data_IF_282896719416
#
_entry.id   IF_282896719416
#
_cell.length_a   1.000
_cell.length_b   1.000
_cell.length_c   1.000
_cell.angle_alpha   90.00
_cell.angle_beta   90.00
_cell.angle_gamma   90.00
#
_symmetry.space_group_name_H-M   'P 1'
#
loop_
_entity.id
_entity.type
_entity.pdbx_description
1 polymer ?
#
# COMPACT_ATOMS: atom_id res chain seq x y z
N UNK A 1 4.22 -8.63 8.57
CA UNK A 1 3.21 -8.14 7.03
C UNK A 1 2.15 -7.59 7.37
N UNK A 2 1.61 -6.64 6.53
CA UNK A 2 -0.21 -6.56 7.12
C UNK A 2 -0.94 -7.31 6.08
N UNK A 3 -1.63 -7.81 7.28
CA UNK A 3 -2.84 -8.77 6.74
C UNK A 3 -3.45 -8.58 5.66
N UNK A 4 -3.98 -7.10 5.53
CA UNK A 4 -4.30 -6.29 4.61
C UNK A 4 -3.62 -5.70 3.48
N UNK A 5 -2.01 -6.21 3.17
CA UNK A 5 -1.04 -5.36 2.53
C UNK A 5 -1.91 -5.24 0.79
N UNK A 6 -1.91 -4.54 -0.09
CA UNK A 6 -1.85 -4.27 -1.12
C UNK A 6 -0.88 -4.18 -2.10
N UNK A 7 0.26 -3.82 -1.98
CA UNK A 7 1.39 -3.91 -2.73
C UNK A 7 2.64 -3.51 -2.03
N UNK A 8 3.70 -4.13 -2.12
CA UNK A 8 5.16 -4.04 -1.84
C UNK A 8 5.55 -2.10 -1.94
N UNK A 9 6.27 -1.54 -0.99
CA UNK A 9 7.28 -0.63 -1.30
C UNK A 9 8.83 -0.94 -1.21
N UNK A 10 9.33 -0.42 -2.23
CA UNK A 10 10.54 -0.61 -2.22
C UNK A 10 11.32 0.76 -2.73
N UNK A 11 11.89 1.55 -1.41
CA UNK A 11 12.63 2.59 -1.14
C UNK A 11 13.04 2.47 0.31
N UNK A 12 14.23 3.10 0.55
CA UNK A 12 14.87 3.38 1.50
C UNK A 12 13.69 4.85 2.21
N UNK A 13 13.78 4.92 3.89
CA UNK A 13 13.32 5.64 4.07
C UNK A 13 14.67 7.17 3.70
N UNK A 14 13.77 8.72 3.41
CA UNK A 14 14.42 9.20 2.65
C UNK A 14 13.74 10.55 3.01
N UNK A 15 14.15 10.97 4.50
CA UNK A 15 14.08 12.22 5.07
C UNK A 15 14.90 13.38 4.84
N UNK A 16 14.17 14.64 4.30
CA UNK A 16 15.30 15.55 3.73
C UNK A 16 14.71 16.31 5.29
N UNK A 17 16.83 16.94 5.46
CA UNK A 17 17.10 17.62 6.56
C UNK A 17 16.17 18.84 6.76
N UNK A 18 15.59 19.73 7.49
CA UNK A 18 15.01 20.77 7.78
C UNK A 18 15.87 22.63 7.32
N UNK A 19 17.18 21.66 7.34
CA UNK A 19 18.21 22.96 6.94
C UNK A 19 18.61 23.34 5.71
N UNK A 20 18.10 21.62 4.91
CA UNK A 20 18.27 21.96 3.45
C UNK A 20 19.76 21.15 3.13
N UNK A 21 20.73 20.79 4.26
CA UNK A 21 22.18 19.88 3.73
C UNK A 21 22.12 18.92 3.90
N UNK A 22 21.31 18.36 3.18
CA UNK A 22 21.22 16.45 2.95
C UNK A 22 19.98 15.96 3.44
N UNK A 23 20.29 14.37 3.53
CA UNK A 23 18.96 13.40 3.46
C UNK A 23 19.36 12.72 3.96
N UNK A 24 18.61 12.00 5.52
CA UNK A 24 18.99 11.31 6.21
C UNK A 24 18.40 9.56 5.70
N UNK A 25 19.13 8.57 5.00
CA UNK A 25 18.84 7.58 4.55
C UNK A 25 19.06 6.35 5.75
N UNK A 26 17.79 6.04 5.34
CA UNK A 26 17.62 4.32 6.80
C UNK A 26 17.07 3.81 5.38
N UNK A 27 18.28 2.06 5.44
CA UNK A 27 17.48 0.90 4.60
C UNK A 27 17.14 0.39 5.78
N UNK A 28 15.94 -0.57 5.60
CA UNK A 28 15.15 -1.53 5.69
C UNK A 28 16.45 -2.55 5.80
N UNK A 29 16.52 -3.64 6.73
CA UNK A 29 17.32 -4.91 7.17
C UNK A 29 16.98 -5.49 5.98
N UNK A 30 18.06 -6.18 5.28
CA UNK A 30 18.35 -7.00 4.38
C UNK A 30 16.99 -8.06 4.79
N UNK A 31 16.16 -8.56 3.15
CA UNK A 31 15.42 -9.44 2.95
C UNK A 31 13.95 -8.97 3.75
N UNK A 32 13.74 -7.88 4.24
CA UNK A 32 12.28 -6.92 4.84
C UNK A 32 12.25 -5.90 3.62
N UNK A 33 10.97 -6.28 2.89
CA UNK A 33 10.30 -6.05 2.03
C UNK A 33 8.83 -4.93 2.66
N UNK A 34 8.98 -4.15 2.92
CA UNK A 34 7.47 -3.39 3.33
C UNK A 34 6.44 -3.01 2.18
N UNK A 35 5.63 -2.99 3.08
CA UNK A 35 3.63 -3.20 2.27
C UNK A 35 3.11 -2.15 2.80
N UNK A 36 2.23 -1.35 1.95
CA UNK A 36 0.93 -0.94 2.13
C UNK A 36 -0.07 -1.26 2.57
N UNK A 37 -0.38 -1.15 3.63
CA UNK A 37 -2.09 -1.75 4.13
C UNK A 37 -3.62 -1.18 3.56
N UNK A 38 -4.52 -1.81 2.74
CA UNK A 38 -5.57 -0.97 2.42
C UNK A 38 -5.97 -0.37 3.47
N UNK A 39 -6.10 -0.38 4.98
CA UNK A 39 -6.24 0.84 5.58
C UNK A 39 -5.46 1.86 5.10
N UNK A 40 -4.61 1.95 5.38
CA UNK A 40 -3.51 2.84 5.30
C UNK A 40 -4.37 3.60 4.13
N UNK A 41 -4.93 3.47 2.96
CA UNK A 41 -5.74 3.72 1.52
C UNK A 41 -7.26 3.93 1.79
N UNK A 42 -7.46 3.95 3.01
CA UNK A 42 -9.10 4.17 3.34
C UNK A 42 -9.08 5.62 4.31
N UNK A 43 -10.15 6.11 4.09
CA UNK A 43 -10.02 7.51 5.37
C UNK A 43 -10.87 6.85 6.39
N UNK A 44 -10.78 7.03 7.48
CA UNK A 44 -11.57 6.71 8.73
C UNK A 44 -12.56 6.76 8.68
N UNK A 45 -13.64 8.07 8.04
CA UNK A 45 -14.69 8.76 8.38
C UNK A 45 -15.23 7.74 6.73
N UNK A 46 -14.74 7.29 6.00
CA UNK A 46 -15.54 6.97 4.90
C UNK A 46 -14.96 5.74 4.03
N UNK A 47 -15.86 4.41 4.38
CA UNK A 47 -15.24 3.43 3.84
C UNK A 47 -15.56 3.33 2.28
N UNK A 48 -15.89 4.35 1.74
CA UNK A 48 -16.30 4.03 0.10
C UNK A 48 -15.19 5.34 -0.54
N UNK A 49 -14.53 5.62 0.27
CA UNK A 49 -13.38 6.19 -0.70
C UNK A 49 -12.46 5.48 -0.61
N UNK A 50 -11.53 5.84 -1.45
CA UNK A 50 -9.85 5.20 -1.44
C UNK A 50 -8.72 6.68 -2.03
N UNK A 51 -7.83 6.78 -1.19
CA UNK A 51 -6.78 7.61 -1.50
C UNK A 51 -5.53 6.46 -2.27
N UNK A 52 -4.70 6.82 -2.65
CA UNK A 52 -3.54 6.67 -3.45
C UNK A 52 -2.18 7.89 -3.61
N UNK A 53 -0.92 6.91 -3.84
CA UNK A 53 -0.41 7.69 -3.80
C UNK A 53 0.58 8.24 -2.65
N UNK A 54 0.75 9.85 -2.98
CA UNK A 54 1.10 10.55 -1.30
C UNK A 54 0.35 10.89 -0.62
N UNK A 55 -1.11 10.04 -0.79
CA UNK A 55 -2.51 10.72 -0.22
C UNK A 55 -2.75 9.87 0.91
N UNK A 56 -1.84 8.63 1.01
CA UNK A 56 -1.68 7.61 2.16
C UNK A 56 -1.83 7.84 3.42
N UNK A 57 -2.49 7.22 4.16
CA UNK A 57 -2.26 7.23 5.80
C UNK A 57 -0.89 6.97 5.82
N UNK A 58 -0.44 7.90 6.70
CA UNK A 58 1.20 7.04 7.03
C UNK A 58 2.04 8.24 7.92
N UNK A 59 2.96 7.80 9.07
CA UNK A 59 3.97 8.51 9.58
C UNK A 59 4.72 9.66 8.89
N UNK A 60 5.76 9.97 9.29
CA UNK A 60 6.51 10.69 8.32
C UNK A 60 8.19 9.91 7.49
N UNK A 61 7.97 9.05 8.36
CA UNK A 61 8.93 8.23 8.04
C UNK A 61 8.69 7.11 7.00
N UNK A 62 7.53 6.80 6.93
CA UNK A 62 6.99 5.93 6.18
C UNK A 62 6.59 6.81 4.37
N UNK A 63 6.09 7.81 5.26
CA UNK A 63 5.86 8.79 3.58
C UNK A 63 6.86 8.63 2.89
N UNK A 64 7.48 9.56 3.28
CA UNK A 64 9.16 9.70 2.76
C UNK A 64 9.82 8.20 1.89
N UNK A 65 9.55 7.21 2.54
CA UNK A 65 9.34 6.02 1.78
C UNK A 65 8.76 5.78 0.50
N UNK A 66 7.49 5.57 1.04
CA UNK A 66 6.13 5.09 0.04
C UNK A 66 5.98 6.19 -0.77
N UNK A 67 6.07 7.46 -1.20
CA UNK A 67 5.88 8.39 -2.14
C UNK A 67 6.52 8.24 -3.62
N UNK A 68 7.17 7.28 -3.62
CA UNK A 68 7.92 7.08 -4.73
C UNK A 68 6.92 6.67 -5.72
N UNK A 69 7.14 6.73 -7.19
CA UNK A 69 6.70 6.28 -8.60
C UNK A 69 6.02 5.10 -8.55
N UNK A 70 7.06 3.71 -8.22
CA UNK A 70 6.77 2.75 -8.08
C UNK A 70 5.21 2.10 -7.39
N UNK A 71 5.56 2.64 -5.90
CA UNK A 71 4.68 2.75 -4.53
C UNK A 71 3.24 3.39 -4.93
N UNK A 72 3.31 4.52 -5.89
CA UNK A 72 2.48 5.60 -6.37
C UNK A 72 1.32 4.65 -7.37
N UNK A 73 2.45 4.07 -8.20
CA UNK A 73 1.47 3.32 -9.21
C UNK A 73 1.15 1.82 -8.93
N UNK A 74 1.43 1.42 -7.74
CA UNK A 74 1.09 0.11 -7.44
C UNK A 74 -0.06 0.32 -6.52
N UNK A 75 0.12 1.45 -5.49
CA UNK A 75 -1.57 2.08 -4.97
C UNK A 75 -2.42 2.27 -6.00
N UNK A 76 -2.06 3.02 -6.92
CA UNK A 76 -3.27 3.69 -7.92
C UNK A 76 -3.67 2.06 -8.76
N UNK A 77 -3.31 1.50 -9.24
CA UNK A 77 -3.65 0.04 -9.40
C UNK A 77 -4.43 -0.45 -8.40
N UNK A 78 -4.10 -1.04 -7.04
CA UNK A 78 -5.27 -1.13 -5.93
C UNK A 78 -6.04 -0.98 -6.09
N UNK A 79 -6.15 0.37 -6.01
CA UNK A 79 -7.22 1.55 -5.67
C UNK A 79 -8.39 1.23 -6.97
N UNK A 80 -8.02 1.62 -7.79
CA UNK A 80 -8.91 1.35 -8.91
C UNK A 80 -9.36 -0.54 -8.94
N UNK A 81 -8.42 -1.23 -8.59
CA UNK A 81 -9.07 -2.40 -8.24
C UNK A 81 -10.19 -3.07 -7.00
N UNK A 82 -10.19 -2.45 -5.88
CA UNK A 82 -11.07 -2.58 -4.98
C UNK A 82 -11.79 -1.29 -5.45
N UNK A 83 -12.24 -0.55 -6.59
CA UNK A 83 -13.20 0.34 -6.43
C UNK A 83 -14.39 -0.72 -7.00
N UNK A 84 -13.74 -1.08 -8.00
CA UNK A 84 -14.26 -2.38 -8.95
C UNK A 84 -15.10 -3.20 -8.24
N UNK A 85 -14.20 -3.88 -7.11
CA UNK A 85 -14.48 -5.16 -6.75
C UNK A 85 -15.61 -4.94 -5.27
N UNK A 86 -15.73 -3.37 -5.14
CA UNK A 86 -16.92 -2.94 -3.80
C UNK A 86 -17.76 -2.62 -4.81
N UNK A 87 -18.05 -1.74 -6.07
CA UNK A 87 -18.63 -1.69 -6.74
C UNK A 87 -19.63 -2.77 -6.98
N UNK A 88 -19.11 -4.33 -7.33
CA UNK A 88 -19.74 -5.33 -7.74
C UNK A 88 -20.62 -5.80 -6.88
N UNK A 89 -19.91 -5.65 -5.65
CA UNK A 89 -20.57 -6.42 -4.43
C UNK A 89 -21.81 -5.53 -4.01
N UNK A 90 -21.78 -4.03 -3.98
CA UNK A 90 -22.98 -3.38 -3.49
C UNK A 90 -22.09 -2.72 -1.93
N UNK A 91 -20.50 -3.07 -2.00
CA UNK A 91 -20.26 -2.41 -0.24
C UNK A 91 -19.12 -1.57 -0.27
N UNK A 92 -18.65 -1.50 0.52
CA UNK A 92 -17.49 -0.74 0.84
C UNK A 92 -16.35 -1.52 0.63
N UNK A 93 -15.10 -0.21 0.40
CA UNK A 93 -13.51 -0.61 0.44
C UNK A 93 -12.90 -1.28 1.16
N UNK A 94 -13.27 -1.40 2.16
CA UNK A 94 -12.97 -2.32 3.35
C UNK A 94 -13.73 -3.60 3.60
N UNK A 95 -14.79 -4.01 2.74
CA UNK A 95 -15.39 -5.32 3.12
C UNK A 95 -15.07 -5.92 1.72
N UNK A 96 -13.68 -5.73 0.85
CA UNK A 96 -13.18 -6.55 -0.30
C UNK A 96 -12.59 -7.48 0.26
N UNK A 97 -12.95 -8.20 -0.15
CA UNK A 97 -11.39 -9.96 0.34
C UNK A 97 -10.26 -9.86 -0.42
N UNK A 98 -9.31 -9.75 0.66
CA UNK A 98 -8.05 -10.13 -0.31
C UNK A 98 -7.51 -10.69 -1.38
N UNK A 99 -7.80 -11.54 -1.14
CA UNK A 99 -7.83 -12.73 -2.29
C UNK A 99 -8.73 -12.17 -3.60
N UNK A 100 -9.70 -11.56 -3.72
CA UNK A 100 -10.33 -11.11 -5.29
C UNK A 100 -9.26 -9.95 -5.04
N UNK A 101 -8.88 -9.06 -4.15
CA UNK A 101 -8.09 -7.66 -5.15
C UNK A 101 -6.50 -8.38 -5.33
N UNK A 102 -6.47 -9.69 -5.06
CA UNK A 102 -4.95 -10.22 -5.10
C UNK A 102 -4.77 -10.55 -6.79
N UNK A 103 -6.05 -11.75 -6.80
CA UNK A 103 -6.33 -12.39 -8.06
C UNK A 103 -6.51 -11.14 -9.14
N UNK A 104 -7.61 -9.99 -8.83
CA UNK A 104 -7.04 -8.68 -9.98
C UNK A 104 -5.94 -7.86 -10.36
N UNK A 105 -4.92 -8.40 -9.24
CA UNK A 105 -4.12 -7.85 -9.43
C UNK A 105 -2.99 -8.51 -10.18
N UNK A 106 -3.06 -9.90 -9.78
CA UNK A 106 -2.01 -10.81 -10.49
C UNK A 106 -2.69 -10.94 -12.06
N UNK A 107 -3.83 -11.18 -12.33
CA UNK A 107 -4.24 -10.90 -13.88
C UNK A 107 -4.14 -10.28 -14.10
N UNK A 108 -3.64 -8.83 -13.74
CA UNK A 108 -3.03 -7.29 -14.44
C UNK A 108 -1.47 -7.59 -14.37
N UNK A 109 -0.83 -8.92 -14.03
CA UNK A 109 0.28 -8.61 -14.04
C UNK A 109 1.38 -8.03 -13.11
N UNK A 110 0.65 -7.76 -11.94
CA UNK A 110 0.99 -7.14 -10.27
C UNK A 110 1.77 -7.89 -9.85
N UNK A 111 2.79 -7.59 -8.83
CA UNK A 111 3.35 -8.47 -8.03
C UNK A 111 2.99 -8.02 -6.36
N UNK A 112 2.22 -8.81 -5.99
CA UNK A 112 1.21 -8.83 -4.68
C UNK A 112 1.67 -9.31 -3.47
N UNK A 113 1.91 -8.88 -2.43
CA UNK A 113 2.79 -9.41 -1.01
C UNK A 113 2.11 -10.53 -0.28
N UNK A 114 2.49 -11.63 -0.43
CA UNK A 114 1.90 -13.24 -0.06
C UNK A 114 2.55 -12.98 1.30
N UNK A 115 1.69 -13.39 2.29
CA UNK A 115 1.60 -14.02 3.78
C UNK A 115 2.48 -14.86 3.63
N UNK A 116 3.88 -14.95 4.81
CA UNK A 116 4.79 -15.95 4.77
C UNK A 116 3.80 -17.27 5.00
N UNK A 117 3.76 -18.09 4.05
CA UNK A 117 3.31 -19.96 4.48
C UNK A 117 3.25 -20.27 5.78
N UNK A 118 2.17 -20.66 6.67
CA UNK A 118 1.97 -21.01 7.96
C UNK A 118 1.18 -19.77 9.16
N UNK A 119 0.77 -18.20 8.09
CA UNK A 119 -0.11 -17.07 9.42
C UNK A 119 -1.55 -17.46 8.42
N UNK A 120 -2.38 -18.35 9.38
CA UNK A 120 -3.75 -18.18 8.85
C UNK A 120 -4.47 -16.97 8.94
N UNK A 121 -5.42 -16.75 8.16
CA UNK A 121 -6.15 -15.61 7.96
C UNK A 121 -7.01 -15.25 9.50
#
# INVERSE_FOLDING_TARGET
MWPDAVCHGFYPIDIHRPDGNGIDKTHLRHGVVPTVPRDAMVPNDNPYAIVAGRCVGADQAANSALRVQATAMATGQAAGALAALSGDRGGDVTGVPMADLHRVLVDAGAIVPTLPAGVDD
#
